data_IF_184910776255
#
_entry.id   IF_184910776255
#
_cell.length_a   1.000
_cell.length_b   1.000
_cell.length_c   1.000
_cell.angle_alpha   90.00
_cell.angle_beta   90.00
_cell.angle_gamma   90.00
#
_symmetry.space_group_name_H-M   'P 1'
#
loop_
_entity.id
_entity.type
_entity.pdbx_description
1 polymer ?
#
# COMPACT_ATOMS: atom_id res chain seq x y z
N UNK A 1 3.37 -15.20 -64.03
CA UNK A 1 2.66 -14.95 -62.95
C UNK A 1 1.88 -15.48 -61.88
N UNK A 2 2.04 -16.90 -62.29
CA UNK A 2 1.72 -17.90 -61.31
C UNK A 2 2.95 -18.41 -59.95
N UNK A 3 3.99 -17.77 -60.02
CA UNK A 3 4.92 -17.92 -59.03
C UNK A 3 4.98 -16.80 -58.47
N UNK A 4 4.61 -15.84 -58.70
CA UNK A 4 4.32 -14.31 -57.91
C UNK A 4 3.22 -14.29 -57.24
N UNK A 5 2.23 -14.83 -57.53
CA UNK A 5 0.83 -15.47 -56.66
C UNK A 5 0.98 -16.65 -55.77
N UNK A 6 2.15 -17.38 -55.98
CA UNK A 6 2.16 -18.42 -55.20
C UNK A 6 3.05 -17.96 -54.02
N UNK A 7 3.85 -17.08 -54.10
CA UNK A 7 4.90 -16.36 -52.99
C UNK A 7 3.64 -15.64 -52.37
N UNK A 8 2.82 -14.49 -52.47
CA UNK A 8 2.09 -14.06 -52.13
C UNK A 8 1.33 -14.91 -51.43
N UNK A 9 0.65 -15.70 -51.91
CA UNK A 9 -0.05 -16.90 -50.60
C UNK A 9 0.70 -17.84 -49.80
N UNK A 10 2.26 -17.92 -49.86
CA UNK A 10 2.91 -18.38 -49.21
C UNK A 10 3.04 -17.10 -47.76
N UNK A 11 3.61 -15.98 -48.17
CA UNK A 11 3.37 -14.85 -47.56
C UNK A 11 2.58 -14.67 -46.77
N UNK A 12 1.21 -14.30 -46.53
CA UNK A 12 0.01 -14.46 -46.31
C UNK A 12 0.23 -15.65 -45.14
N UNK A 13 0.24 -17.00 -45.94
CA UNK A 13 0.01 -18.26 -44.57
C UNK A 13 1.08 -17.67 -43.19
N UNK A 14 2.13 -17.48 -43.99
CA UNK A 14 3.41 -17.10 -42.87
C UNK A 14 2.80 -15.66 -41.90
N UNK A 15 2.18 -14.86 -42.27
CA UNK A 15 2.07 -13.69 -41.80
C UNK A 15 0.42 -14.07 -40.77
N UNK A 16 -0.11 -15.23 -41.16
CA UNK A 16 -1.47 -15.86 -40.61
C UNK A 16 -0.70 -16.69 -39.18
N UNK A 17 0.39 -17.24 -39.30
CA UNK A 17 0.95 -18.41 -38.30
C UNK A 17 1.99 -17.28 -37.07
N UNK A 18 2.02 -16.27 -37.03
CA UNK A 18 2.76 -15.19 -36.34
C UNK A 18 1.78 -14.54 -35.07
N UNK A 19 0.12 -14.76 -35.65
CA UNK A 19 -0.68 -14.75 -34.31
C UNK A 19 -0.73 -15.67 -33.20
N UNK A 20 -0.27 -16.95 -33.53
CA UNK A 20 0.01 -17.71 -32.31
C UNK A 20 0.70 -17.86 -31.15
N UNK A 21 1.08 -16.74 -30.93
CA UNK A 21 1.67 -16.67 -28.99
C UNK A 21 0.24 -17.37 -28.68
N UNK A 22 0.61 -18.51 -28.02
CA UNK A 22 -0.22 -19.20 -27.35
C UNK A 22 -0.04 -18.20 -25.79
N UNK A 23 -0.73 -17.91 -24.80
CA UNK A 23 -0.90 -17.19 -24.21
C UNK A 23 -0.61 -18.61 -23.30
N UNK A 24 0.35 -18.69 -22.33
CA UNK A 24 -0.10 -19.71 -21.83
C UNK A 24 -0.78 -19.92 -20.48
N UNK A 25 -1.89 -20.87 -20.02
CA UNK A 25 -2.38 -20.76 -18.86
C UNK A 25 -2.04 -20.65 -17.94
N UNK A 26 -2.37 -19.13 -17.42
CA UNK A 26 -2.11 -18.83 -15.84
C UNK A 26 -2.60 -19.64 -15.01
N UNK A 27 -1.84 -20.04 -14.04
CA UNK A 27 -2.10 -21.15 -13.56
C UNK A 27 -1.35 -20.81 -11.86
N UNK A 28 -2.78 -20.70 -10.81
CA UNK A 28 -1.87 -20.29 -9.08
C UNK A 28 -2.55 -21.87 -8.74
N UNK A 29 -2.12 -21.14 -7.00
CA UNK A 29 -2.53 -22.34 -6.50
C UNK A 29 -2.86 -22.04 -4.79
N UNK A 30 -3.39 -22.13 -3.78
CA UNK A 30 -3.83 -21.94 -2.44
C UNK A 30 -3.68 -22.93 -1.43
N UNK A 31 -3.33 -22.82 -0.34
CA UNK A 31 -3.40 -23.22 0.86
C UNK A 31 -4.51 -22.91 1.28
N UNK A 32 -5.71 -24.00 1.29
CA UNK A 32 -7.41 -23.40 1.71
C UNK A 32 -7.18 -23.57 4.03
N UNK A 33 -6.48 -24.59 4.09
CA UNK A 33 -5.67 -25.37 5.46
C UNK A 33 -5.39 -24.04 6.42
N UNK A 34 -3.79 -23.36 5.39
CA UNK A 34 -3.19 -22.37 5.77
C UNK A 34 -4.05 -20.86 6.00
N UNK A 35 -4.82 -20.64 4.90
CA UNK A 35 -5.42 -19.62 5.33
C UNK A 35 -6.57 -19.52 5.92
N UNK A 36 -7.62 -20.67 6.36
CA UNK A 36 -8.24 -20.89 7.36
C UNK A 36 -7.99 -20.56 8.65
N UNK A 37 -6.60 -21.09 9.00
CA UNK A 37 -5.44 -21.07 10.10
C UNK A 37 -5.63 -20.09 11.09
N UNK A 38 -5.11 -18.88 9.77
CA UNK A 38 -4.63 -17.52 9.90
C UNK A 38 -6.12 -16.36 9.77
N UNK A 39 -7.40 -17.10 9.63
CA UNK A 39 -8.13 -16.42 9.59
C UNK A 39 -8.55 -15.99 11.40
N UNK A 40 -8.55 -15.15 12.31
CA UNK A 40 -9.29 -14.95 13.46
C UNK A 40 -10.63 -15.29 13.55
N UNK A 41 -11.68 -15.65 12.75
CA UNK A 41 -12.98 -16.05 12.78
C UNK A 41 -13.05 -17.35 12.55
N UNK A 42 -12.26 -18.52 11.65
CA UNK A 42 -11.74 -19.62 11.70
C UNK A 42 -11.43 -20.13 13.46
N UNK A 43 -10.38 -19.30 13.79
CA UNK A 43 -9.75 -19.47 15.11
C UNK A 43 -10.86 -19.94 16.35
N UNK A 44 -11.71 -18.88 16.35
CA UNK A 44 -12.67 -18.80 17.50
C UNK A 44 -13.60 -19.71 17.04
N UNK A 45 -14.67 -19.84 15.84
CA UNK A 45 -15.03 -21.02 15.36
C UNK A 45 -14.67 -22.17 15.81
N UNK A 46 -13.98 -22.59 15.70
CA UNK A 46 -12.94 -23.97 16.12
C UNK A 46 -13.15 -24.37 17.53
N UNK A 47 -12.42 -22.89 17.96
CA UNK A 47 -12.61 -22.94 19.65
C UNK A 47 -13.95 -23.78 20.26
N UNK A 48 -14.68 -22.81 19.57
CA UNK A 48 -16.23 -23.06 20.07
C UNK A 48 -16.90 -24.29 19.52
N UNK A 49 -16.38 -24.63 18.43
CA UNK A 49 -16.99 -26.44 18.09
C UNK A 49 -16.19 -27.62 18.91
N UNK A 50 -14.58 -26.89 19.73
CA UNK A 50 -14.23 -28.10 20.61
C UNK A 50 -14.56 -27.88 21.56
N UNK A 51 -15.16 -26.59 22.59
CA UNK A 51 -15.34 -26.77 23.73
C UNK A 51 -16.57 -27.31 23.46
N UNK A 52 -17.64 -27.27 22.89
CA UNK A 52 -19.01 -28.26 22.59
C UNK A 52 -18.40 -29.74 22.53
N UNK A 53 -17.13 -29.67 21.45
CA UNK A 53 -17.48 -31.44 21.77
C UNK A 53 -16.96 -31.64 22.82
N UNK A 54 -16.23 -31.36 23.60
CA UNK A 54 -15.42 -31.33 24.61
C UNK A 54 -16.54 -31.43 25.74
N UNK A 55 -17.35 -31.05 26.51
CA UNK A 55 -18.75 -31.13 26.87
C UNK A 55 -19.39 -32.42 26.68
N UNK A 56 -19.72 -32.27 25.17
CA UNK A 56 -20.90 -33.92 24.65
C UNK A 56 -20.06 -34.91 24.76
N UNK A 57 -18.74 -35.21 25.25
CA UNK A 57 -17.38 -36.17 25.21
C UNK A 57 -17.74 -36.55 26.88
N UNK A 58 -17.97 -35.23 27.83
CA UNK A 58 -17.56 -35.08 29.29
C UNK A 58 -19.01 -35.94 29.54
N UNK A 59 -20.39 -35.53 28.72
CA UNK A 59 -21.54 -35.98 29.25
C UNK A 59 -21.67 -37.85 28.39
N UNK A 60 -21.01 -38.29 27.71
CA UNK A 60 -20.83 -39.86 27.18
C UNK A 60 -19.75 -40.31 28.26
N UNK A 61 -19.17 -39.91 28.76
CA UNK A 61 -18.12 -40.45 29.90
C UNK A 61 -19.01 -40.75 31.18
N UNK A 62 -19.85 -39.46 31.50
CA UNK A 62 -20.75 -39.63 32.76
C UNK A 62 -22.01 -41.01 32.67
N UNK A 63 -22.59 -40.81 31.68
CA UNK A 63 -23.10 -41.62 31.18
C UNK A 63 -22.45 -42.83 31.47
N UNK A 64 -21.41 -43.33 30.35
CA UNK A 64 -21.10 -44.37 30.18
C UNK A 64 -20.50 -45.27 31.66
N UNK A 65 -19.61 -44.61 32.71
CA UNK A 65 -19.83 -44.75 34.05
C UNK A 65 -20.79 -45.06 35.13
N UNK A 66 -21.75 -44.25 34.70
CA UNK A 66 -23.01 -44.33 35.67
C UNK A 66 -23.87 -46.04 34.98
N UNK A 67 -23.70 -46.14 33.68
CA UNK A 67 -24.33 -47.48 33.06
C UNK A 67 -23.26 -47.97 33.36
N UNK A 68 -21.91 -48.39 33.61
CA UNK A 68 -20.98 -49.05 34.31
C UNK A 68 -21.04 -49.72 36.02
N UNK A 69 -21.24 -48.71 36.55
CA UNK A 69 -21.92 -48.84 37.96
C UNK A 69 -23.12 -49.51 38.37
N UNK A 70 -23.96 -49.68 37.08
CA UNK A 70 -24.78 -50.12 37.36
C UNK A 70 -24.96 -51.58 37.01
N UNK A 71 -24.30 -51.82 36.01
CA UNK A 71 -24.01 -53.46 35.57
C UNK A 71 -22.74 -53.71 36.49
N UNK A 72 -22.46 -52.97 37.73
CA UNK A 72 -21.23 -53.92 38.59
C UNK A 72 -22.40 -54.27 39.80
N UNK A 73 -23.00 -53.50 39.88
CA UNK A 73 -24.02 -53.73 40.88
C UNK A 73 -24.70 -54.88 40.80
N UNK A 74 -25.68 -54.93 39.30
CA UNK A 74 -25.87 -55.73 39.01
C UNK A 74 -25.48 -57.70 39.07
N UNK A 75 -24.14 -57.14 38.87
CA UNK A 75 -23.27 -58.26 38.92
C UNK A 75 -22.82 -59.00 40.13
N UNK A 76 -22.68 -57.56 41.10
CA UNK A 76 -22.70 -58.08 42.73
C UNK A 76 -24.03 -58.53 43.37
N UNK A 77 -25.12 -58.10 42.86
CA UNK A 77 -26.36 -58.65 43.75
C UNK A 77 -27.29 -59.65 42.97
N UNK A 78 -27.23 -60.12 42.05
CA UNK A 78 -27.32 -61.22 40.99
C UNK A 78 -27.48 -62.28 41.81
N UNK A 79 -26.92 -62.71 42.51
CA UNK A 79 -26.92 -63.82 43.34
C UNK A 79 -28.19 -63.62 44.37
N UNK A 80 -28.55 -62.61 44.69
CA UNK A 80 -29.73 -62.10 46.15
C UNK A 80 -31.22 -61.44 45.02
N UNK A 81 -31.28 -61.68 43.73
CA UNK A 81 -31.83 -61.23 42.98
C UNK A 81 -33.07 -62.16 42.19
N UNK A 82 -34.36 -62.12 42.36
CA UNK A 82 -35.39 -62.65 41.29
C UNK A 82 -35.01 -62.93 40.26
N UNK A 83 -35.36 -63.92 39.45
CA UNK A 83 -35.04 -63.84 37.85
C UNK A 83 -35.52 -62.42 37.13
N UNK A 84 -37.25 -62.38 37.20
CA UNK A 84 -37.58 -61.24 37.04
C UNK A 84 -37.03 -59.67 37.26
N UNK A 85 -36.52 -59.44 38.36
CA UNK A 85 -35.96 -58.38 38.60
C UNK A 85 -34.71 -58.56 37.82
N UNK A 86 -33.88 -59.46 37.75
CA UNK A 86 -32.56 -59.27 37.02
C UNK A 86 -32.71 -59.07 35.47
N UNK A 87 -34.07 -59.70 34.78
CA UNK A 87 -34.35 -59.37 33.69
C UNK A 87 -34.74 -57.70 33.68
N UNK A 88 -35.83 -57.20 34.34
CA UNK A 88 -36.07 -55.84 34.35
C UNK A 88 -34.78 -54.54 34.10
N UNK A 89 -34.26 -55.43 35.14
CA UNK A 89 -32.59 -54.21 35.68
C UNK A 89 -31.36 -54.74 34.45
N UNK A 90 -31.41 -56.03 33.61
CA UNK A 90 -30.82 -56.09 32.46
C UNK A 90 -31.84 -55.17 31.06
N UNK A 91 -33.04 -55.09 30.70
CA UNK A 91 -33.36 -54.21 30.03
C UNK A 91 -33.10 -52.39 30.29
N UNK A 92 -33.06 -52.38 31.84
CA UNK A 92 -32.91 -50.70 32.34
C UNK A 92 -31.46 -50.66 31.58
N UNK A 93 -30.49 -51.20 31.86
CA UNK A 93 -29.31 -51.00 31.75
C UNK A 93 -28.91 -51.03 30.02
N UNK A 94 -29.73 -52.07 28.93
CA UNK A 94 -29.88 -52.26 27.65
C UNK A 94 -30.04 -50.90 27.33
N UNK A 95 -31.22 -50.36 27.85
CA UNK A 95 -31.90 -49.14 27.89
C UNK A 95 -31.06 -47.55 27.77
N UNK A 96 -30.61 -47.91 28.83
CA UNK A 96 -29.28 -46.82 28.92
C UNK A 96 -28.17 -46.82 28.05
N UNK A 97 -27.46 -47.86 27.78
CA UNK A 97 -26.63 -48.17 26.71
C UNK A 97 -27.17 -47.48 25.34
N UNK A 98 -28.53 -47.83 24.75
CA UNK A 98 -28.75 -47.61 23.44
C UNK A 98 -29.00 -46.19 23.72
N UNK A 99 -29.16 -45.26 24.43
CA UNK A 99 -29.87 -44.16 24.94
C UNK A 99 -28.32 -43.30 24.42
N UNK A 100 -27.30 -43.80 25.22
CA UNK A 100 -26.01 -43.29 25.40
C UNK A 100 -25.30 -43.53 24.09
N UNK A 101 -25.22 -44.66 23.66
CA UNK A 101 -25.41 -44.80 22.01
C UNK A 101 -26.01 -43.83 20.74
N UNK A 102 -27.42 -44.05 20.90
CA UNK A 102 -27.51 -42.86 20.43
C UNK A 102 -26.95 -41.27 20.68
N UNK A 103 -27.34 -41.30 21.61
CA UNK A 103 -26.61 -39.68 22.52
C UNK A 103 -25.41 -39.48 21.52
N UNK A 104 -24.25 -40.16 21.38
CA UNK A 104 -23.22 -40.44 20.76
C UNK A 104 -23.28 -40.15 18.86
N UNK A 105 -24.33 -40.50 18.44
CA UNK A 105 -24.44 -40.91 17.31
C UNK A 105 -24.88 -39.46 17.15
N UNK A 106 -25.87 -39.45 17.49
CA UNK A 106 -26.59 -37.66 17.64
C UNK A 106 -25.17 -36.65 17.29
N UNK A 107 -24.48 -37.05 18.32
CA UNK A 107 -23.19 -36.08 18.21
C UNK A 107 -22.31 -35.86 17.57
N UNK A 108 -21.58 -36.97 17.82
CA UNK A 108 -20.51 -37.30 16.95
C UNK A 108 -20.87 -38.39 15.03
N UNK A 109 -22.05 -38.57 14.94
CA UNK A 109 -21.98 -39.30 13.96
C UNK A 109 -22.13 -38.58 12.32
N UNK A 110 -21.91 -39.48 11.36
CA UNK A 110 -21.61 -38.72 9.82
C UNK A 110 -22.24 -37.42 9.46
N UNK A 111 -23.82 -37.28 9.99
CA UNK A 111 -24.59 -36.22 9.69
C UNK A 111 -25.06 -35.52 11.38
N UNK A 112 -24.40 -36.42 12.37
CA UNK A 112 -24.27 -35.42 13.96
C UNK A 112 -24.34 -33.78 13.64
N UNK A 113 -24.54 -33.56 15.57
CA UNK A 113 -24.57 -32.11 15.29
C UNK A 113 -23.12 -31.02 15.48
N UNK A 114 -21.64 -32.16 15.56
CA UNK A 114 -20.58 -31.48 15.54
C UNK A 114 -20.31 -31.18 14.01
N UNK A 115 -20.49 -32.36 13.13
CA UNK A 115 -20.54 -31.83 11.72
C UNK A 115 -21.59 -31.16 10.84
N UNK A 116 -22.68 -30.82 11.33
CA UNK A 116 -23.86 -29.97 11.11
C UNK A 116 -23.38 -28.46 11.84
N UNK A 117 -22.50 -28.10 13.24
CA UNK A 117 -21.98 -27.13 13.26
C UNK A 117 -20.71 -26.52 12.70
N UNK A 118 -19.91 -27.21 12.01
CA UNK A 118 -18.70 -27.47 11.51
C UNK A 118 -19.12 -26.94 10.35
N UNK A 119 -19.91 -27.58 9.68
CA UNK A 119 -20.42 -26.82 8.40
C UNK A 119 -21.01 -25.54 8.62
N UNK A 120 -21.66 -25.35 9.09
CA UNK A 120 -22.20 -24.17 9.45
C UNK A 120 -21.69 -22.78 9.66
N UNK A 121 -20.41 -23.05 11.07
CA UNK A 121 -19.68 -22.30 11.26
C UNK A 121 -18.58 -21.98 9.83
N UNK A 122 -18.05 -23.21 9.60
CA UNK A 122 -16.46 -22.69 8.48
C UNK A 122 -17.39 -22.41 7.02
N UNK A 123 -18.29 -22.85 6.86
CA UNK A 123 -18.54 -22.47 5.62
C UNK A 123 -18.85 -21.07 4.95
N UNK A 124 -19.34 -20.45 6.22
CA UNK A 124 -19.30 -18.54 5.47
C UNK A 124 -18.13 -18.28 5.49
N UNK A 125 -16.83 -19.00 6.07
CA UNK A 125 -15.39 -18.19 6.33
C UNK A 125 -14.81 -18.88 4.83
N UNK A 126 -15.16 -20.14 4.72
CA UNK A 126 -14.60 -20.50 3.21
C UNK A 126 -15.43 -19.95 2.05
N UNK A 127 -16.50 -19.74 1.77
CA UNK A 127 -17.41 -18.61 0.65
C UNK A 127 -16.46 -16.93 0.93
N UNK A 128 -16.39 -16.48 1.73
CA UNK A 128 -15.83 -15.70 1.74
C UNK A 128 -13.85 -15.81 0.85
N UNK A 129 -13.16 -16.61 1.73
CA UNK A 129 -11.87 -17.35 0.82
C UNK A 129 -12.02 -17.45 -0.77
N UNK A 130 -13.50 -17.88 -1.18
CA UNK A 130 -13.70 -18.69 -2.02
C UNK A 130 -13.69 -17.02 -3.20
N UNK A 131 -14.85 -15.98 -2.20
CA UNK A 131 -14.59 -15.02 -3.30
C UNK A 131 -13.39 -13.94 -3.33
N UNK A 132 -13.00 -14.22 -2.46
CA UNK A 132 -11.44 -13.52 -2.43
C UNK A 132 -10.64 -13.61 -3.38
N UNK A 133 -10.56 -15.46 -4.03
CA UNK A 133 -9.72 -15.89 -4.72
C UNK A 133 -10.32 -15.85 -6.10
N UNK A 134 -11.34 -15.66 -6.09
CA UNK A 134 -12.47 -15.22 -7.40
C UNK A 134 -11.78 -13.79 -7.71
N UNK A 135 -11.64 -12.83 -6.88
CA UNK A 135 -11.63 -11.13 -7.06
C UNK A 135 -9.94 -11.21 -7.74
N UNK A 136 -8.80 -11.86 -6.83
CA UNK A 136 -7.69 -12.11 -7.27
C UNK A 136 -7.63 -13.03 -8.76
N UNK A 137 -8.23 -14.33 -8.86
CA UNK A 137 -8.22 -14.70 -10.23
C UNK A 137 -8.52 -13.80 -11.53
N UNK A 138 -9.72 -12.69 -11.64
CA UNK A 138 -10.12 -11.64 -12.21
C UNK A 138 -9.55 -10.80 -12.70
N UNK A 139 -8.78 -10.53 -11.73
CA UNK A 139 -7.70 -8.92 -11.37
C UNK A 139 -6.16 -10.18 -11.87
N UNK A 140 -5.67 -10.87 -11.45
CA UNK A 140 -4.70 -11.03 -11.84
C UNK A 140 -4.71 -12.31 -13.29
N UNK A 141 -5.22 -12.00 -14.09
CA UNK A 141 -6.18 -13.13 -14.78
C UNK A 141 -5.37 -14.53 -14.84
N UNK A 142 -5.60 -15.45 -13.78
CA UNK A 142 -5.88 -16.83 -13.87
C UNK A 142 -6.20 -17.10 -14.29
N UNK A 143 -6.33 -18.10 -15.12
CA UNK A 143 -7.30 -19.54 -15.68
C UNK A 143 -7.61 -20.32 -14.66
N UNK A 144 -6.69 -20.85 -13.87
CA UNK A 144 -7.04 -22.17 -12.64
C UNK A 144 -6.08 -21.56 -11.45
N UNK A 145 -7.08 -21.67 -10.61
CA UNK A 145 -6.60 -22.01 -9.41
C UNK A 145 -6.70 -23.38 -8.51
N UNK A 146 -5.93 -23.52 -7.77
CA UNK A 146 -6.18 -25.44 -7.33
C UNK A 146 -5.45 -25.06 -5.75
N UNK A 147 -6.26 -25.97 -5.10
CA UNK A 147 -6.15 -25.74 -3.41
C UNK A 147 -5.73 -26.57 -3.16
N UNK A 148 -4.66 -27.02 -2.91
CA UNK A 148 -3.74 -27.50 -2.02
C UNK A 148 -3.84 -28.56 -0.84
N UNK A 149 -4.84 -28.17 -0.26
CA UNK A 149 -5.83 -29.20 0.45
C UNK A 149 -6.99 -30.37 -0.30
N UNK A 150 -6.76 -30.27 -1.22
CA UNK A 150 -8.03 -31.22 -1.63
C UNK A 150 -7.78 -31.79 -2.59
N UNK A 151 -8.17 -33.56 -2.82
CA UNK A 151 -7.59 -33.94 -3.21
C UNK A 151 -6.99 -34.69 -4.14
N UNK A 152 -6.57 -33.54 -4.59
CA UNK A 152 -5.81 -33.53 -5.95
C UNK A 152 -3.78 -33.70 -5.84
N UNK A 153 -3.67 -34.45 -6.00
CA UNK A 153 -1.89 -34.93 -5.28
C UNK A 153 -1.04 -33.85 -6.10
N UNK A 154 -0.72 -32.96 -5.37
CA UNK A 154 0.52 -32.22 -6.11
C UNK A 154 1.88 -32.00 -5.25
N UNK A 155 2.26 -33.13 -6.26
CA UNK A 155 3.73 -33.70 -5.81
C UNK A 155 4.76 -32.21 -6.06
N UNK A 156 4.90 -31.50 -6.79
CA UNK A 156 5.44 -30.36 -6.29
C UNK A 156 4.66 -28.66 -7.51
N UNK A 157 4.94 -27.61 -6.24
CA UNK A 157 4.71 -26.41 -7.49
C UNK A 157 5.38 -25.50 -6.62
N UNK A 158 6.31 -24.49 -7.80
CA UNK A 158 6.61 -23.67 -7.40
C UNK A 158 6.48 -22.25 -6.52
N UNK A 159 6.84 -21.65 -5.23
CA UNK A 159 6.22 -20.73 -4.63
C UNK A 159 5.97 -19.59 -4.89
N UNK A 160 6.42 -19.29 -6.45
CA UNK A 160 5.55 -18.28 -7.21
C UNK A 160 4.46 -18.11 -7.90
N UNK A 161 3.74 -19.60 -7.78
CA UNK A 161 2.39 -19.56 -8.37
C UNK A 161 1.38 -19.47 -7.19
N UNK A 162 1.94 -19.55 -5.89
CA UNK A 162 1.72 -19.45 -4.56
C UNK A 162 0.85 -18.13 -4.56
N UNK A 163 -0.65 -17.76 -4.37
CA UNK A 163 -1.32 -17.05 -3.74
C UNK A 163 -2.32 -16.78 -2.46
N UNK A 164 -1.77 -17.96 -1.55
CA UNK A 164 -2.40 -17.93 0.10
C UNK A 164 -2.19 -16.40 0.58
N UNK A 165 -1.10 -15.80 0.58
CA UNK A 165 -0.60 -14.39 0.84
C UNK A 165 -1.79 -13.28 0.44
N UNK A 166 -1.61 -13.51 -0.70
CA UNK A 166 -2.45 -12.50 -1.16
C UNK A 166 -3.97 -12.50 -1.15
N UNK A 167 -4.26 -13.82 -0.82
CA UNK A 167 -5.91 -14.43 -0.51
C UNK A 167 -6.04 -13.39 1.19
N UNK A 168 -4.98 -14.00 1.87
CA UNK A 168 -5.34 -13.29 3.24
C UNK A 168 -5.34 -12.21 3.19
N UNK A 169 -4.26 -11.66 2.30
CA UNK A 169 -4.18 -9.77 2.98
C UNK A 169 -5.79 -8.93 2.64
N UNK A 170 -6.14 -9.89 1.48
CA UNK A 170 -7.43 -8.98 1.12
C UNK A 170 -9.11 -9.47 2.12
N UNK A 171 -8.28 -10.99 2.72
CA UNK A 171 -9.59 -11.27 3.71
C UNK A 171 -9.13 -10.39 5.00
N UNK A 172 -8.01 -10.10 5.50
CA UNK A 172 -7.61 -9.34 6.67
C UNK A 172 -7.97 -8.06 6.16
N UNK A 173 -7.97 -7.30 4.86
CA UNK A 173 -8.19 -6.11 4.60
C UNK A 173 -10.00 -6.22 4.67
N UNK A 174 -10.85 -7.05 3.97
CA UNK A 174 -12.00 -6.60 4.17
C UNK A 174 -13.06 -6.97 5.42
N UNK A 175 -12.05 -7.79 6.56
CA UNK A 175 -12.28 -7.87 7.80
C UNK A 175 -12.20 -6.07 8.44
N UNK A 176 -11.17 -5.67 8.11
CA UNK A 176 -11.22 -4.46 8.26
C UNK A 176 -11.76 -3.22 8.17
N UNK A 177 -11.95 -3.77 6.91
CA UNK A 177 -13.50 -2.69 6.04
C UNK A 177 -14.65 -2.80 6.98
N UNK A 178 -14.83 -3.81 7.09
CA UNK A 178 -16.11 -4.36 8.01
C UNK A 178 -16.29 -3.38 9.28
N UNK A 179 -14.96 -3.30 10.09
CA UNK A 179 -15.41 -2.81 11.14
C UNK A 179 -14.73 -1.55 10.93
N UNK A 180 -14.92 -0.79 9.94
CA UNK A 180 -14.97 0.78 9.93
C UNK A 180 -16.62 1.08 9.38
N UNK A 181 -16.18 2.45 9.65
CA UNK A 181 -17.51 3.56 9.19
C UNK A 181 -17.50 3.79 7.68
N UNK A 182 -18.64 3.73 6.81
CA UNK A 182 -18.64 3.94 5.51
C UNK A 182 -18.01 4.88 4.64
N UNK A 183 -17.58 6.03 5.31
CA UNK A 183 -16.28 7.11 5.23
C UNK A 183 -14.84 6.67 5.21
N UNK A 184 -14.62 5.91 5.98
CA UNK A 184 -13.64 4.99 6.51
C UNK A 184 -12.38 4.04 5.55
N UNK A 185 -13.99 3.39 5.23
CA UNK A 185 -14.04 2.04 4.44
C UNK A 185 -13.49 2.84 2.45
N UNK A 186 -14.01 3.72 2.10
CA UNK A 186 -13.63 4.36 0.82
C UNK A 186 -12.31 5.37 0.77
N UNK A 187 -12.31 5.87 1.91
CA UNK A 187 -10.25 6.34 2.58
C UNK A 187 -9.39 5.08 2.38
N UNK A 188 -9.68 4.13 3.03
CA UNK A 188 -9.31 2.73 2.93
C UNK A 188 -8.82 2.01 1.33
N UNK A 189 -10.16 2.17 1.11
CA UNK A 189 -10.39 1.28 -0.38
C UNK A 189 -9.44 2.23 -1.59
N UNK A 190 -9.57 3.63 -1.77
CA UNK A 190 -8.80 4.28 -2.01
C UNK A 190 -6.75 4.40 -1.92
N UNK A 191 -6.75 3.60 -0.32
CA UNK A 191 -5.27 3.31 -0.30
C UNK A 191 -5.22 2.24 -1.21
N UNK A 192 -5.82 1.17 -0.70
CA UNK A 192 -4.83 -0.30 -1.12
C UNK A 192 -5.18 -0.26 -2.24
N UNK A 193 -6.38 0.24 -3.60
CA UNK A 193 -6.07 0.11 -4.82
C UNK A 193 -4.51 1.01 -5.24
N UNK A 194 -4.50 1.99 -4.41
CA UNK A 194 -3.00 2.90 -4.67
C UNK A 194 -2.07 1.28 -4.53
N UNK A 195 -1.95 1.03 -3.20
CA UNK A 195 -0.62 0.12 -3.28
C UNK A 195 -1.00 -1.20 -4.12
N UNK A 196 -2.12 -1.77 -4.72
CA UNK A 196 -1.86 -2.76 -5.53
C UNK A 196 -2.12 -2.41 -7.04
N UNK A 197 -1.82 -1.75 -7.19
CA UNK A 197 -1.39 -0.61 -8.34
C UNK A 197 0.21 -0.60 -8.81
N UNK A 198 1.03 -0.80 -7.27
CA UNK A 198 2.12 -0.71 -7.27
C UNK A 198 3.16 -2.00 -7.11
N UNK A 199 2.04 -3.05 -6.44
CA UNK A 199 2.33 -4.17 -6.44
C UNK A 199 2.45 -5.11 -7.87
N UNK A 200 1.25 -4.60 -8.70
CA UNK A 200 1.36 -5.49 -9.79
C UNK A 200 2.09 -4.66 -11.15
N UNK A 201 3.32 -4.36 -10.67
CA UNK A 201 3.41 -3.33 -11.68
C UNK A 201 5.34 -2.53 -11.16
N UNK A 202 6.19 -3.38 -11.39
CA UNK A 202 7.27 -3.13 -10.35
C UNK A 202 8.34 -1.87 -10.67
N UNK A 203 7.94 -1.32 -12.32
CA UNK A 203 8.53 -0.01 -12.94
C UNK A 203 7.60 1.28 -11.83
N UNK A 204 6.26 1.06 -11.77
CA UNK A 204 5.61 2.08 -10.99
C UNK A 204 6.43 2.40 -9.71
N UNK A 205 6.50 1.24 -8.72
CA UNK A 205 7.61 1.17 -7.19
C UNK A 205 8.75 1.86 -7.50
N UNK A 206 9.73 1.76 -8.60
CA UNK A 206 10.59 2.04 -8.71
C UNK A 206 10.59 3.68 -9.25
N UNK A 207 9.56 4.23 -9.76
CA UNK A 207 9.04 5.15 -10.14
C UNK A 207 8.76 6.22 -8.89
N UNK A 208 8.08 5.58 -8.12
CA UNK A 208 8.05 6.65 -6.86
C UNK A 208 8.40 6.61 -5.93
N UNK A 209 9.40 5.47 -5.54
CA UNK A 209 11.32 5.41 -4.73
C UNK A 209 11.82 6.83 -5.60
N UNK A 210 12.08 6.61 -7.35
CA UNK A 210 12.48 7.83 -7.48
C UNK A 210 12.07 9.49 -7.43
N UNK A 211 11.18 9.47 -7.48
CA UNK A 211 9.99 10.79 -7.36
C UNK A 211 10.40 11.21 -5.99
N UNK A 212 10.15 10.84 -4.79
CA UNK A 212 10.24 10.43 -3.07
C UNK A 212 11.95 11.15 -2.87
N UNK A 213 12.57 10.94 -3.70
CA UNK A 213 13.80 10.88 -3.53
C UNK A 213 14.18 12.16 -4.32
N UNK A 214 13.94 12.48 -5.36
CA UNK A 214 13.88 13.96 -5.81
C UNK A 214 13.10 14.96 -5.37
N UNK A 215 12.11 14.78 -4.60
CA UNK A 215 11.39 15.40 -3.84
C UNK A 215 11.51 15.43 -2.29
N UNK A 216 12.47 14.64 -1.52
CA UNK A 216 13.62 14.90 -0.54
C UNK A 216 14.60 15.87 -0.68
N UNK A 217 15.31 15.39 -2.04
CA UNK A 217 16.54 15.91 -2.28
C UNK A 217 15.95 17.69 -2.54
N UNK A 218 14.99 17.82 -3.29
CA UNK A 218 14.49 19.54 -3.52
C UNK A 218 14.46 20.22 -2.07
N UNK A 219 14.01 19.29 -1.54
CA UNK A 219 13.70 19.73 0.28
C UNK A 219 14.74 20.33 1.07
N UNK A 220 15.95 19.40 0.94
CA UNK A 220 16.88 19.75 1.23
C UNK A 220 17.50 20.53 1.11
N UNK A 221 17.44 20.73 -0.60
CA UNK A 221 18.25 21.92 -1.24
C UNK A 221 17.19 23.24 -1.09
N UNK A 222 16.28 23.54 -0.58
CA UNK A 222 15.43 24.29 -0.13
C UNK A 222 15.64 25.25 1.22
N UNK A 223 15.93 23.83 1.90
CA UNK A 223 16.36 24.37 3.75
C UNK A 223 17.63 24.65 3.89
N UNK A 224 18.67 24.02 2.69
CA UNK A 224 20.06 24.41 2.58
C UNK A 224 19.79 26.17 2.14
N UNK A 225 19.11 26.35 1.42
CA UNK A 225 19.35 27.52 0.83
C UNK A 225 18.53 28.15 2.08
N UNK A 226 17.64 27.92 2.98
CA UNK A 226 16.92 29.20 3.70
C UNK A 226 18.29 28.87 5.12
N UNK A 227 18.87 27.99 5.29
CA UNK A 227 19.83 28.10 6.36
C UNK A 227 21.18 29.40 5.77
N UNK A 228 21.56 29.12 4.48
CA UNK A 228 22.28 29.96 4.16
C UNK A 228 21.65 31.52 3.91
N UNK A 229 20.26 31.44 4.05
CA UNK A 229 19.98 32.84 4.09
C UNK A 229 19.73 33.36 5.48
N UNK A 230 19.90 32.76 5.97
CA UNK A 230 19.40 32.67 7.45
C UNK A 230 20.72 33.44 8.10
N UNK A 231 22.02 32.35 7.96
CA UNK A 231 23.44 32.52 8.37
C UNK A 231 23.84 34.13 7.28
N UNK A 232 23.39 34.28 6.29
CA UNK A 232 23.86 35.56 5.41
C UNK A 232 23.14 36.60 6.49
N UNK A 233 21.58 36.62 6.92
CA UNK A 233 20.94 37.30 7.51
C UNK A 233 21.81 38.07 8.93
N UNK A 234 21.98 37.06 9.50
CA UNK A 234 23.04 37.36 10.64
C UNK A 234 24.41 37.54 10.58
N UNK A 235 24.89 37.21 9.94
CA UNK A 235 26.41 37.76 9.13
C UNK A 235 26.38 39.50 9.18
N UNK A 236 24.83 39.84 8.16
CA UNK A 236 24.46 41.21 8.07
C UNK A 236 24.10 41.92 9.11
N UNK A 237 23.32 41.83 9.85
CA UNK A 237 23.25 42.13 11.39
C UNK A 237 24.30 42.34 12.03
N UNK A 238 25.12 41.27 12.14
CA UNK A 238 26.11 41.44 13.00
C UNK A 238 27.47 42.36 12.19
N UNK A 239 27.99 42.72 11.04
CA UNK A 239 28.24 43.40 10.51
C UNK A 239 27.83 44.97 10.87
N UNK A 240 26.70 44.85 10.58
CA UNK A 240 25.71 46.51 10.64
C UNK A 240 26.38 46.88 12.18
N UNK A 241 26.21 45.89 13.42
CA UNK A 241 26.30 46.04 14.67
C UNK A 241 27.34 46.43 14.38
N UNK A 242 28.47 46.01 13.78
CA UNK A 242 30.15 46.56 14.07
C UNK A 242 30.58 48.11 13.75
N UNK A 243 29.88 47.95 12.58
CA UNK A 243 29.75 49.56 12.10
C UNK A 243 29.37 50.36 12.53
N UNK A 244 27.89 50.25 13.95
CA UNK A 244 27.40 50.78 14.65
C UNK A 244 28.18 51.39 15.80
N UNK A 245 28.99 50.69 16.26
CA UNK A 245 30.34 50.30 17.26
C UNK A 245 31.45 50.64 17.28
N UNK A 246 32.15 50.99 16.10
CA UNK A 246 32.89 51.79 15.18
C UNK A 246 32.85 52.76 14.63
N UNK A 247 31.12 53.25 14.91
CA UNK A 247 31.29 54.93 14.72
C UNK A 247 31.00 55.20 16.11
N UNK A 248 30.39 54.64 17.09
CA UNK A 248 30.37 55.47 18.24
C UNK A 248 31.93 55.48 18.93
N UNK A 249 33.02 54.69 19.22
CA UNK A 249 33.81 54.75 19.15
C UNK A 249 34.73 55.75 18.45
N UNK A 250 34.07 55.93 17.31
CA UNK A 250 34.88 56.72 16.76
C UNK A 250 34.46 58.19 16.82
N UNK A 251 33.31 58.89 17.99
CA UNK A 251 32.86 59.92 18.27
C UNK A 251 33.07 60.24 19.64
N UNK A 252 34.09 59.12 20.66
CA UNK A 252 34.12 59.61 21.77
C UNK A 252 35.74 59.52 22.22
N UNK A 253 36.34 59.94 20.85
CA UNK A 253 38.15 61.15 21.34
C UNK A 253 38.01 62.20 20.90
N UNK A 254 37.99 62.89 22.23
CA UNK A 254 39.18 64.39 22.37
C UNK A 254 39.30 65.24 21.51
N UNK A 255 38.86 66.47 21.88
CA UNK A 255 38.98 67.81 22.64
C UNK A 255 40.13 68.29 23.43
N UNK A 256 40.41 68.94 22.64
CA UNK A 256 42.04 70.27 23.49
C UNK A 256 43.14 70.15 23.43
N UNK A 257 43.93 71.34 23.13
CA UNK A 257 44.14 72.66 22.98
C UNK A 257 45.76 73.37 22.26
N UNK A 258 45.71 74.01 21.56
CA UNK A 258 45.50 75.96 21.66
C UNK A 258 47.16 76.27 21.75
N UNK A 259 47.57 77.20 21.18
CA UNK A 259 48.51 78.54 21.26
C UNK A 259 48.73 79.01 20.07
N UNK A 260 47.47 80.31 19.96
CA UNK A 260 47.48 81.93 19.65
C UNK A 260 49.12 81.93 18.43
N UNK A 261 48.30 82.53 17.32
CA UNK A 261 48.42 84.11 16.71
C UNK A 261 47.00 84.65 16.15
N UNK A 262 46.52 85.70 16.49
CA UNK A 262 46.08 86.98 16.12
C UNK A 262 45.33 87.07 13.94
N UNK A 263 44.38 86.96 13.76
CA UNK A 263 43.17 87.60 13.62
C UNK A 263 42.78 88.69 12.56
N UNK A 264 41.83 88.61 12.16
CA UNK A 264 40.42 89.42 11.28
C UNK A 264 40.53 88.40 10.03
N UNK A 265 39.12 88.11 10.12
CA UNK A 265 38.16 88.33 8.80
C UNK A 265 38.34 87.96 7.35
N UNK A 266 37.65 86.42 7.34
CA UNK A 266 37.19 86.42 5.97
C UNK A 266 36.45 85.03 5.62
N UNK A 267 35.27 84.65 5.34
CA UNK A 267 35.15 83.27 5.27
C UNK A 267 34.68 82.97 3.36
N UNK A 268 34.95 82.20 3.09
CA UNK A 268 36.13 81.29 2.17
C UNK A 268 35.92 80.96 0.60
N UNK A 269 37.14 80.69 -0.02
CA UNK A 269 36.48 80.70 -1.60
C UNK A 269 36.89 78.68 -1.68
N UNK A 270 36.64 78.27 -2.44
CA UNK A 270 36.26 76.73 -2.64
C UNK A 270 37.82 75.92 -2.51
N UNK A 271 37.83 74.89 -2.10
CA UNK A 271 38.60 73.59 -2.10
C UNK A 271 37.62 72.88 -3.14
N UNK A 272 38.05 72.61 -4.89
CA UNK A 272 37.62 72.29 -5.62
C UNK A 272 38.28 70.89 -6.09
N UNK A 273 38.58 69.96 -5.19
CA UNK A 273 39.17 68.72 -5.88
C UNK A 273 38.79 67.11 -5.16
N UNK A 274 38.04 66.75 -4.32
CA UNK A 274 37.57 66.04 -3.60
C UNK A 274 35.77 65.53 -3.32
N UNK A 275 34.91 66.02 -4.06
CA UNK A 275 33.79 65.88 -4.05
C UNK A 275 33.89 65.37 -5.95
N UNK A 276 34.31 65.73 -6.92
CA UNK A 276 33.85 64.86 -8.04
C UNK A 276 34.56 63.54 -7.84
N UNK A 277 35.74 63.36 -7.37
CA UNK A 277 36.15 61.54 -7.71
C UNK A 277 34.80 60.70 -6.97
N UNK A 278 34.03 61.26 -5.54
CA UNK A 278 33.14 60.67 -5.29
C UNK A 278 31.98 60.48 -5.92
N UNK A 279 31.62 61.91 -6.43
CA UNK A 279 30.01 61.57 -7.58
C UNK A 279 30.66 60.93 -8.64
N UNK A 280 31.69 61.24 -9.21
CA UNK A 280 32.24 60.05 -10.02
C UNK A 280 32.23 58.74 -10.16
N UNK A 281 32.27 58.14 -8.80
CA UNK A 281 32.51 56.63 -8.18
C UNK A 281 31.30 56.18 -8.14
N UNK A 282 30.31 57.31 -7.72
CA UNK A 282 28.99 57.08 -7.31
C UNK A 282 27.82 56.95 -8.49
N UNK A 283 28.10 58.04 -9.58
CA UNK A 283 27.51 57.41 -10.80
C UNK A 283 27.73 56.50 -11.54
N UNK A 284 29.15 56.01 -11.34
CA UNK A 284 29.55 54.74 -12.14
C UNK A 284 28.87 53.54 -11.39
N UNK A 285 28.56 53.49 -9.91
CA UNK A 285 28.14 52.40 -9.34
C UNK A 285 26.69 52.49 -9.74
N UNK A 286 25.83 53.50 -9.95
CA UNK A 286 24.33 53.23 -10.35
C UNK A 286 24.24 53.22 -11.71
N UNK A 287 24.91 53.85 -12.97
CA UNK A 287 24.92 53.11 -14.23
C UNK A 287 25.13 51.52 -14.48
N UNK A 288 26.58 51.13 -13.68
CA UNK A 288 26.39 49.87 -13.85
C UNK A 288 25.17 48.84 -13.10
N UNK A 289 24.53 49.04 -11.62
CA UNK A 289 23.16 48.62 -11.59
C UNK A 289 22.49 48.71 -12.68
N UNK A 290 22.21 50.30 -12.98
CA UNK A 290 21.24 49.81 -13.96
C UNK A 290 21.60 49.02 -15.15
N UNK A 291 22.89 49.17 -15.94
CA UNK A 291 23.02 48.07 -16.82
C UNK A 291 22.80 46.33 -16.23
N UNK A 292 22.80 46.48 -14.96
CA UNK A 292 22.69 45.14 -14.44
C UNK A 292 21.18 44.62 -14.41
N UNK A 293 20.29 45.50 -13.99
CA UNK A 293 19.33 45.58 -14.09
C UNK A 293 18.67 45.48 -15.24
N UNK A 294 18.85 46.00 -16.15
CA UNK A 294 18.66 45.79 -17.45
C UNK A 294 18.56 44.33 -17.99
N UNK A 295 19.79 43.77 -17.66
CA UNK A 295 20.62 42.48 -18.41
C UNK A 295 19.48 41.68 -17.66
N UNK A 296 19.68 41.83 -16.25
CA UNK A 296 18.38 40.58 -15.86
C UNK A 296 16.67 40.61 -15.86
N UNK A 297 16.53 41.93 -16.64
CA UNK A 297 15.20 42.25 -17.12
C UNK A 297 15.03 41.03 -18.58
N UNK A 298 16.25 41.33 -19.35
CA UNK A 298 16.39 40.56 -20.75
C UNK A 298 16.16 39.16 -20.39
N UNK A 299 17.13 38.66 -19.76
CA UNK A 299 17.14 37.11 -18.89
C UNK A 299 15.92 36.85 -18.43
N UNK A 300 15.28 37.63 -17.95
CA UNK A 300 13.61 37.16 -17.38
C UNK A 300 12.93 37.00 -18.42
N UNK A 301 12.67 38.08 -19.57
CA UNK A 301 11.88 37.76 -20.64
C UNK A 301 12.41 36.87 -21.69
N UNK A 302 13.44 36.32 -22.44
CA UNK A 302 13.62 35.34 -23.04
C UNK A 302 13.68 33.97 -22.06
N UNK A 303 14.12 34.02 -20.87
CA UNK A 303 13.15 32.96 -20.08
C UNK A 303 11.95 32.47 -19.95
N UNK A 304 10.81 33.84 -19.77
CA UNK A 304 9.39 33.41 -19.67
C UNK A 304 9.24 33.23 -21.25
N UNK A 305 9.75 33.83 -22.49
CA UNK A 305 9.70 33.09 -23.50
C UNK A 305 10.15 31.83 -24.12
N UNK A 306 10.75 31.61 -23.65
CA UNK A 306 11.22 29.85 -23.19
C UNK A 306 10.56 28.42 -22.86
N UNK A 307 9.81 29.07 -21.45
CA UNK A 307 8.65 28.92 -20.20
C UNK A 307 7.20 28.73 -21.76
N UNK A 308 6.72 30.08 -22.52
CA UNK A 308 5.75 29.83 -23.41
C UNK A 308 6.26 29.07 -24.64
N UNK A 309 7.19 29.06 -25.73
CA UNK A 309 7.20 28.00 -26.03
C UNK A 309 7.43 26.60 -25.84
N UNK A 310 8.11 26.22 -24.41
CA UNK A 310 7.85 24.66 -24.19
C UNK A 310 6.40 24.14 -24.22
N UNK A 311 5.45 25.48 -23.79
CA UNK A 311 4.15 25.31 -23.16
C UNK A 311 3.61 24.84 -24.59
N UNK A 312 3.91 25.42 -25.18
CA UNK A 312 3.24 25.76 -26.38
C UNK A 312 3.19 23.80 -27.76
N UNK A 313 4.84 23.50 -27.52
CA UNK A 313 4.92 22.52 -27.53
C UNK A 313 4.52 21.40 -27.01
N UNK A 314 4.18 20.95 -25.59
CA UNK A 314 3.52 20.47 -24.81
C UNK A 314 2.04 20.08 -25.22
N UNK A 315 1.49 20.94 -25.61
CA UNK A 315 -0.12 21.17 -26.06
C UNK A 315 -0.01 20.74 -27.60
N UNK A 316 0.82 20.96 -28.15
CA UNK A 316 0.49 20.48 -29.51
C UNK A 316 1.11 18.58 -29.25
N UNK A 317 2.16 18.52 -28.85
CA UNK A 317 2.33 16.96 -28.54
C UNK A 317 1.04 16.31 -27.97
N UNK A 318 0.11 17.22 -27.00
CA UNK A 318 -0.95 16.29 -26.47
C UNK A 318 -2.09 15.98 -27.70
N UNK A 319 -2.29 17.25 -28.06
CA UNK A 319 -2.92 17.09 -29.00
C UNK A 319 -2.83 15.93 -30.39
N UNK A 320 -1.67 15.84 -30.81
CA UNK A 320 -1.44 14.92 -31.46
C UNK A 320 -1.61 13.50 -30.73
N UNK A 321 -0.92 13.48 -29.50
CA UNK A 321 -1.44 12.27 -29.36
C UNK A 321 -3.07 11.71 -28.97
N UNK A 322 -3.78 13.06 -28.85
CA UNK A 322 -4.89 12.45 -28.62
C UNK A 322 -5.64 12.06 -29.52
N UNK A 323 -5.23 12.83 -31.13
CA UNK A 323 -5.86 12.60 -32.36
C UNK A 323 -5.25 10.88 -32.64
N UNK A 324 -3.87 10.63 -32.20
CA UNK A 324 -3.34 9.29 -32.46
C UNK A 324 -4.59 8.13 -31.92
N UNK A 325 -4.72 8.40 -30.40
CA UNK A 325 -5.63 7.56 -29.89
C UNK A 325 -6.97 7.64 -30.50
N UNK A 326 -7.65 8.78 -31.11
CA UNK A 326 -8.96 8.87 -31.37
C UNK A 326 -8.96 7.92 -32.66
N UNK A 327 -7.99 7.67 -33.75
CA UNK A 327 -7.64 7.07 -34.61
C UNK A 327 -7.46 5.87 -34.22
N UNK A 328 -6.74 5.06 -33.36
CA UNK A 328 -6.86 3.93 -32.97
C UNK A 328 -8.23 3.37 -32.72
N UNK A 329 -8.96 4.38 -32.00
CA UNK A 329 -10.78 4.09 -31.43
C UNK A 329 -11.23 3.37 -32.29
N UNK A 330 -11.20 4.81 -33.46
CA UNK A 330 -12.09 4.52 -34.78
C UNK A 330 -11.65 3.18 -35.75
N UNK A 331 -10.53 3.20 -35.80
CA UNK A 331 -10.00 1.25 -36.45
C UNK A 331 -10.49 0.12 -35.75
N UNK A 332 -10.86 0.34 -34.62
CA UNK A 332 -11.28 -0.76 -33.24
C UNK A 332 -12.63 -0.89 -33.35
N UNK A 333 -13.08 0.46 -33.97
CA UNK A 333 -14.85 0.21 -34.22
C UNK A 333 -15.64 -0.43 -35.73
N UNK A 334 -14.37 0.22 -36.25
CA UNK A 334 -14.62 -0.45 -37.67
C UNK A 334 -14.26 -2.06 -38.14
N UNK A 335 -13.93 -2.70 -37.16
CA UNK A 335 -13.08 -3.76 -37.00
C UNK A 335 -14.06 -5.10 -36.26
N UNK A 336 -15.66 -4.40 -35.40
CA UNK A 336 -16.68 -5.84 -35.31
C UNK A 336 -18.08 -5.29 -35.81
#
# INVERSE_FOLDING_TARGET
MTKQFLCLFLALIAVQTMKGQVRGNKLGYIDMEYILQNVPDYTDARMQLEQKAQKWKLEIETKKIEINKLKEALKAEKALLTKELIDERETEINFLENENLDYQQKRFGANGDLMIQKSVLVKPIQDQVFTAVQDIAERLKYDFIFDKASDLTMLFAAKRFDISEQVLRVLNRTEKREQLTKKQQKEAEDKENKEDALDSNPALADRQKLLEEKKAGREKVLEDRKLLQEQKKKEFDDKRKQIQADREAKKNGTVSANVVKEGSTAVPTGADTTKEAADQARQKQVDAKAKLLEDRKKVFEDRKKALEERRQKILEDREALKKAKQEKLKENTNNN
#
